data_IF_014307392834
#
_entry.id   IF_014307392834
#
_cell.length_a   1.000
_cell.length_b   1.000
_cell.length_c   1.000
_cell.angle_alpha   90.00
_cell.angle_beta   90.00
_cell.angle_gamma   90.00
#
_symmetry.space_group_name_H-M   'P 1'
#
loop_
_entity.id
_entity.type
_entity.pdbx_description
1 polymer ?
#
# COMPACT_ATOMS: atom_id res chain seq x y z
N UNK A 1 -21.37 45.71 -10.16
CA UNK A 1 -21.15 44.65 -9.22
C UNK A 1 -21.12 43.33 -10.15
N UNK A 2 -20.22 42.46 -9.89
CA UNK A 2 -20.27 41.55 -10.72
C UNK A 2 -20.04 40.24 -9.02
N UNK A 3 -21.39 39.42 -8.98
CA UNK A 3 -20.34 38.57 -7.62
C UNK A 3 -19.84 37.34 -8.22
N UNK A 4 -18.75 36.72 -7.26
CA UNK A 4 -18.44 35.55 -7.66
C UNK A 4 -19.43 34.38 -8.37
N UNK A 5 -19.61 33.95 -8.70
CA UNK A 5 -20.19 33.00 -8.76
C UNK A 5 -19.31 31.60 -8.74
N UNK A 6 -19.32 31.16 -7.52
CA UNK A 6 -18.64 29.72 -6.98
C UNK A 6 -19.55 29.01 -6.56
N UNK A 7 -20.21 27.83 -7.25
CA UNK A 7 -21.05 26.96 -7.21
C UNK A 7 -20.66 26.13 -5.67
N UNK A 8 -21.02 25.94 -4.83
CA UNK A 8 -20.82 25.12 -3.43
C UNK A 8 -19.98 23.85 -4.60
N UNK A 9 -18.63 23.56 -3.83
CA UNK A 9 -18.09 22.09 -4.54
C UNK A 9 -18.93 21.11 -3.08
N UNK A 10 -20.20 20.40 -4.49
CA UNK A 10 -20.39 19.00 -3.91
C UNK A 10 -19.29 18.25 -3.02
N UNK A 11 -20.04 17.71 -2.16
CA UNK A 11 -19.05 16.61 -1.33
C UNK A 11 -18.10 15.52 -2.69
N UNK A 12 -16.76 15.85 -3.21
CA UNK A 12 -16.21 15.01 -4.08
C UNK A 12 -16.45 13.43 -3.43
N UNK A 13 -16.77 12.52 -4.12
CA UNK A 13 -16.71 10.91 -3.46
C UNK A 13 -15.21 11.17 -4.07
N UNK A 14 -14.62 10.70 -2.78
CA UNK A 14 -13.52 9.74 -2.73
C UNK A 14 -13.16 9.27 -3.52
N UNK A 15 -11.70 9.68 -4.33
CA UNK A 15 -11.36 9.38 -5.29
C UNK A 15 -10.90 7.64 -5.21
N UNK A 16 -11.20 7.07 -6.30
CA UNK A 16 -10.36 5.62 -6.44
C UNK A 16 -9.26 5.55 -5.60
N UNK A 17 -8.34 6.53 -5.49
CA UNK A 17 -6.96 7.05 -4.56
C UNK A 17 -6.94 6.37 -3.28
N UNK A 18 -7.86 7.70 -3.00
CA UNK A 18 -8.29 8.16 -1.40
C UNK A 18 -8.99 6.71 -0.65
N UNK A 19 -9.83 5.80 -1.74
CA UNK A 19 -10.51 4.53 -0.94
C UNK A 19 -9.55 3.72 -1.28
N UNK A 20 -8.05 3.67 -2.23
CA UNK A 20 -7.89 2.64 -1.70
C UNK A 20 -6.48 2.89 -0.38
N UNK A 21 -6.34 4.05 -0.50
CA UNK A 21 -5.46 4.43 0.68
C UNK A 21 -6.25 4.48 1.92
N UNK A 22 -7.14 4.40 1.73
CA UNK A 22 -8.10 4.25 3.07
C UNK A 22 -7.96 2.43 3.48
N UNK A 23 -7.89 1.76 2.58
CA UNK A 23 -7.87 0.51 2.60
C UNK A 23 -6.26 -0.12 3.16
N UNK A 24 -5.24 0.57 2.94
CA UNK A 24 -3.77 0.43 3.34
C UNK A 24 -3.98 1.43 5.30
N UNK A 25 -4.37 2.50 5.12
CA UNK A 25 -4.55 3.31 6.15
C UNK A 25 -5.77 1.86 7.18
N UNK A 26 -6.65 1.53 6.99
CA UNK A 26 -6.91 0.32 8.03
C UNK A 26 -6.17 -0.47 8.12
N UNK A 27 -5.77 -1.24 7.35
CA UNK A 27 -4.50 -2.53 7.57
C UNK A 27 -3.62 -2.13 8.85
N UNK A 28 -2.96 -1.01 8.35
CA UNK A 28 -2.33 -0.30 9.32
C UNK A 28 -2.52 -0.16 10.70
N UNK A 29 -4.00 0.60 11.16
CA UNK A 29 -4.39 1.07 12.07
C UNK A 29 -4.43 -0.69 13.23
N UNK A 30 -4.90 -1.97 12.18
CA UNK A 30 -4.86 -2.77 12.42
C UNK A 30 -4.01 -3.21 13.53
N UNK A 31 -2.35 -3.48 12.93
CA UNK A 31 -1.45 -3.76 13.05
C UNK A 31 -0.51 -3.06 13.95
N UNK A 32 -0.68 -1.19 13.93
CA UNK A 32 -0.26 -0.73 14.93
C UNK A 32 -0.32 -0.91 16.18
N UNK A 33 -1.80 -1.61 16.63
CA UNK A 33 -1.75 -2.06 18.08
C UNK A 33 -1.38 -2.56 18.54
N UNK A 34 -0.52 -3.84 17.77
CA UNK A 34 0.20 -4.64 18.20
C UNK A 34 1.74 -4.33 18.02
N UNK A 35 1.92 -3.45 16.78
CA UNK A 35 3.73 -3.26 16.49
C UNK A 35 3.52 -1.47 16.33
N UNK A 36 3.33 -0.88 17.76
CA UNK A 36 3.56 0.57 17.45
C UNK A 36 4.42 1.14 16.81
N UNK A 37 5.55 0.42 16.63
CA UNK A 37 6.68 0.97 15.55
C UNK A 37 6.57 1.38 14.36
N UNK A 38 5.23 0.81 14.19
CA UNK A 38 4.71 1.26 12.61
C UNK A 38 4.63 2.60 12.61
N UNK A 39 4.26 3.37 13.33
CA UNK A 39 4.02 5.12 13.51
C UNK A 39 5.36 5.80 13.07
N UNK A 40 6.23 4.95 12.89
CA UNK A 40 7.99 5.65 12.86
C UNK A 40 8.08 5.13 10.78
N UNK A 41 7.22 4.39 10.43
CA UNK A 41 7.59 3.76 8.67
C UNK A 41 6.57 4.69 8.16
N UNK A 42 7.27 4.81 6.99
CA UNK A 42 5.92 5.94 5.82
C UNK A 42 5.34 4.69 4.70
N UNK A 43 3.90 4.54 4.91
CA UNK A 43 3.13 3.94 3.96
C UNK A 43 2.88 4.81 2.90
N UNK A 44 3.31 3.63 1.56
CA UNK A 44 2.88 4.82 0.20
C UNK A 44 1.98 3.38 -0.55
N UNK A 45 0.78 4.78 -0.91
CA UNK A 45 0.35 3.71 -2.72
C UNK A 45 1.26 4.39 -3.66
N UNK A 46 1.42 3.53 -4.69
CA UNK A 46 1.55 3.96 -5.95
C UNK A 46 0.71 3.35 -7.05
N UNK A 47 0.96 3.99 -7.89
CA UNK A 47 -0.08 3.32 -9.38
C UNK A 47 0.85 2.09 -9.40
N UNK A 48 1.70 1.74 -10.18
CA UNK A 48 2.30 0.58 -10.27
C UNK A 48 3.75 0.98 -10.15
N UNK A 49 4.96 -0.08 -10.40
CA UNK A 49 6.17 -0.28 -10.47
C UNK A 49 6.71 0.84 -11.65
N UNK A 50 7.62 1.48 -11.25
CA UNK A 50 8.01 2.27 -12.61
C UNK A 50 9.29 1.24 -12.65
N UNK A 51 9.20 1.36 -14.20
CA UNK A 51 10.59 0.08 -14.95
C UNK A 51 11.90 1.36 -15.34
N UNK A 52 11.86 1.96 -15.44
CA UNK A 52 13.21 3.35 -15.37
C UNK A 52 13.91 3.23 -13.69
N UNK A 53 14.74 2.16 -13.93
CA UNK A 53 16.22 1.95 -13.02
C UNK A 53 16.66 0.48 -12.85
N UNK A 54 15.94 -0.50 -13.20
CA UNK A 54 16.25 -1.66 -14.20
C UNK A 54 17.26 -1.87 -15.23
N UNK A 55 18.35 -1.80 -15.29
CA UNK A 55 19.15 -2.07 -16.59
C UNK A 55 18.52 -2.35 -17.26
N UNK A 56 19.04 -2.89 -18.66
CA UNK A 56 18.64 -3.76 -19.64
C UNK A 56 18.43 -5.44 -19.33
N UNK A 57 18.56 -5.70 -18.32
CA UNK A 57 18.70 -6.70 -17.59
C UNK A 57 17.01 -7.64 -17.08
N UNK A 58 16.36 -6.03 -16.85
CA UNK A 58 14.55 -6.38 -16.48
C UNK A 58 14.26 -7.08 -17.75
N UNK A 59 14.86 -7.83 -19.13
CA UNK A 59 13.96 -8.01 -19.93
C UNK A 59 12.99 -9.24 -18.67
N UNK A 60 11.84 -9.05 -19.07
CA UNK A 60 10.94 -10.11 -18.51
C UNK A 60 11.15 -11.25 -17.99
N UNK A 61 11.80 -10.96 -16.68
CA UNK A 61 11.73 -12.15 -15.72
C UNK A 61 10.40 -12.81 -15.99
N UNK A 62 10.26 -13.67 -15.81
CA UNK A 62 8.99 -14.74 -15.66
C UNK A 62 8.02 -14.21 -14.11
N UNK A 63 8.96 -13.63 -13.17
CA UNK A 63 8.61 -13.06 -12.19
C UNK A 63 7.47 -11.91 -11.99
N UNK A 64 6.04 -12.19 -11.50
CA UNK A 64 4.91 -11.06 -11.63
C UNK A 64 5.10 -9.92 -10.70
N UNK A 65 4.19 -9.28 -11.87
CA UNK A 65 4.18 -7.77 -11.19
C UNK A 65 3.89 -7.88 -9.84
N UNK A 66 5.13 -7.17 -9.18
CA UNK A 66 5.17 -6.93 -7.96
C UNK A 66 4.16 -6.11 -7.21
N UNK A 67 3.46 -6.46 -5.79
CA UNK A 67 1.60 -5.88 -5.66
C UNK A 67 2.56 -4.82 -4.38
N UNK A 68 3.64 -4.58 -3.51
CA UNK A 68 4.20 -3.93 -2.43
C UNK A 68 5.65 -4.46 -2.69
N UNK A 69 6.26 -3.24 -2.09
CA UNK A 69 7.96 -2.98 -1.62
C UNK A 69 8.08 -2.56 -0.46
N UNK A 70 9.64 -2.76 0.23
CA UNK A 70 10.18 -1.98 1.01
C UNK A 70 10.86 -1.10 1.08
N UNK A 71 11.37 0.55 1.51
CA UNK A 71 12.64 0.69 1.45
C UNK A 71 13.41 0.91 2.83
N UNK A 72 14.29 0.27 2.94
CA UNK A 72 14.83 0.61 4.27
C UNK A 72 14.92 1.83 4.70
N UNK A 73 14.85 2.16 5.95
CA UNK A 73 15.82 3.21 6.45
C UNK A 73 16.79 3.87 6.20
N UNK A 74 17.08 4.78 5.93
CA UNK A 74 18.27 6.02 5.56
C UNK A 74 18.87 7.32 6.06
N UNK A 75 20.20 7.98 6.52
CA UNK A 75 20.28 9.07 6.67
C UNK A 75 19.22 10.15 6.71
N UNK A 76 18.19 10.60 8.17
CA UNK A 76 17.11 11.33 7.35
C UNK A 76 16.01 11.05 6.91
N UNK A 77 16.00 9.50 6.23
CA UNK A 77 14.66 9.38 6.27
C UNK A 77 13.81 8.08 6.77
N UNK A 78 12.91 8.08 7.23
CA UNK A 78 12.19 6.63 7.66
C UNK A 78 12.32 5.53 6.84
N UNK A 79 11.90 4.56 7.16
CA UNK A 79 11.81 3.20 6.25
C UNK A 79 10.08 3.57 5.72
N UNK A 80 9.84 3.28 4.37
CA UNK A 80 8.73 3.03 3.58
C UNK A 80 8.27 1.41 3.53
N UNK A 81 7.47 1.60 3.55
CA UNK A 81 6.71 0.26 2.53
C UNK A 81 5.46 0.47 1.36
N UNK A 82 5.62 0.23 0.36
CA UNK A 82 4.99 0.41 -0.76
C UNK A 82 4.11 -0.20 -0.93
N UNK A 83 2.41 -0.11 -1.83
CA UNK A 83 1.66 -0.81 -1.92
C UNK A 83 1.28 -0.19 -3.91
N UNK A 84 0.90 -1.19 -4.31
CA UNK A 84 1.12 -1.06 -6.01
C UNK A 84 -0.71 -0.82 -6.21
N UNK A 85 -1.01 0.08 -6.32
CA UNK A 85 -2.57 0.23 -6.59
C UNK A 85 -2.69 -0.45 -7.60
N UNK A 86 -2.72 -0.42 -9.13
CA UNK A 86 -3.06 -1.03 -10.41
C UNK A 86 -2.60 -2.65 -10.53
N UNK A 87 -1.39 -2.96 -9.93
CA UNK A 87 -1.53 -4.43 -9.75
C UNK A 87 -2.43 -5.28 -8.70
N UNK A 88 -3.04 -4.67 -8.07
CA UNK A 88 -3.75 -5.35 -6.58
C UNK A 88 -5.19 -4.88 -7.33
N UNK A 89 -5.59 -3.91 -8.01
CA UNK A 89 -6.62 -3.34 -8.30
C UNK A 89 -7.48 -4.62 -9.67
N UNK A 90 -6.31 -4.99 -10.63
CA UNK A 90 -6.62 -5.99 -11.64
C UNK A 90 -7.12 -7.31 -11.00
N UNK A 91 -6.08 -7.86 -10.30
CA UNK A 91 -6.35 -8.97 -9.26
C UNK A 91 -7.54 -9.34 -8.64
N UNK A 92 -8.34 -8.70 -8.53
CA UNK A 92 -9.61 -8.26 -6.96
C UNK A 92 -10.26 -7.92 -7.87
N UNK A 93 -11.80 -8.88 -7.88
CA UNK A 93 -12.95 -8.59 -8.52
C UNK A 93 -13.71 -7.51 -7.37
N UNK A 94 -13.77 -7.32 -6.23
CA UNK A 94 -14.34 -6.48 -5.62
C UNK A 94 -13.67 -5.68 -4.08
N UNK A 95 -14.46 -5.10 -3.66
CA UNK A 95 -14.07 -4.40 -2.58
C UNK A 95 -13.30 -4.84 -1.45
N UNK A 96 -13.97 -5.89 -0.92
CA UNK A 96 -13.70 -7.05 0.07
C UNK A 96 -12.25 -7.77 -0.39
N UNK A 97 -12.00 -8.51 -1.53
CA UNK A 97 -11.44 -9.30 -1.80
C UNK A 97 -10.21 -8.53 -2.09
N UNK A 98 -10.16 -6.62 -2.24
CA UNK A 98 -9.44 -5.77 -2.43
C UNK A 98 -8.83 -5.18 -1.08
N UNK A 99 -9.61 -5.48 0.13
CA UNK A 99 -9.18 -5.38 1.01
C UNK A 99 -8.44 -6.27 2.03
N UNK A 100 -8.96 -7.48 1.59
CA UNK A 100 -7.82 -8.71 2.61
C UNK A 100 -6.82 -8.61 1.52
N UNK A 101 -6.71 -8.70 0.71
CA UNK A 101 -5.24 -8.35 -0.42
C UNK A 101 -4.11 -7.60 0.08
N UNK A 102 -5.31 -6.06 0.23
CA UNK A 102 -3.59 -4.93 1.02
C UNK A 102 -3.61 -5.58 2.28
N UNK A 103 -4.38 -6.25 2.80
CA UNK A 103 -4.12 -6.85 4.25
C UNK A 103 -2.57 -7.58 4.28
N UNK A 104 -2.91 -8.17 3.25
CA UNK A 104 -1.99 -9.48 3.02
C UNK A 104 -0.77 -8.70 2.68
N UNK A 105 -0.78 -8.03 1.48
CA UNK A 105 0.37 -7.11 1.27
C UNK A 105 1.43 -6.57 2.35
N UNK A 106 0.48 -5.39 3.29
CA UNK A 106 1.19 -4.89 4.24
C UNK A 106 1.34 -5.89 5.07
N UNK A 107 1.04 -6.75 6.05
CA UNK A 107 1.55 -7.70 6.76
C UNK A 107 2.80 -8.58 6.25
N UNK A 108 3.08 -8.86 5.09
CA UNK A 108 4.16 -9.02 4.11
C UNK A 108 5.20 -8.17 3.84
N UNK A 109 4.99 -7.00 3.41
CA UNK A 109 6.01 -6.00 3.42
C UNK A 109 6.61 -5.53 4.79
N UNK A 110 5.53 -5.63 5.84
CA UNK A 110 6.30 -5.04 7.02
C UNK A 110 6.67 -6.10 7.97
N UNK A 111 6.67 -7.73 7.77
CA UNK A 111 7.85 -8.50 8.10
C UNK A 111 8.82 -8.34 6.96
N UNK A 112 9.10 -8.57 6.10
CA UNK A 112 10.20 -8.31 5.57
C UNK A 112 10.83 -6.77 5.90
N UNK A 113 10.13 -6.02 6.45
CA UNK A 113 11.27 -4.95 6.55
C UNK A 113 11.76 -5.07 8.17
N UNK A 114 10.92 -5.53 8.91
CA UNK A 114 11.36 -5.94 10.52
C UNK A 114 12.18 -7.54 10.43
N UNK A 115 12.14 -8.44 9.21
CA UNK A 115 12.97 -9.55 9.49
C UNK A 115 12.13 -10.53 10.52
N UNK A 116 10.79 -10.47 10.04
CA UNK A 116 9.87 -11.25 10.69
C UNK A 116 9.29 -12.26 9.34
N UNK A 117 8.25 -13.42 10.01
CA UNK A 117 7.72 -13.75 9.32
C UNK A 117 5.51 -13.19 9.08
N UNK A 118 5.53 -13.07 8.14
CA UNK A 118 3.72 -12.78 8.23
C UNK A 118 2.89 -12.87 9.42
N UNK A 119 3.27 -14.43 9.76
CA UNK A 119 2.32 -14.69 10.80
C UNK A 119 2.47 -14.01 12.35
N UNK A 120 4.15 -13.86 12.28
CA UNK A 120 4.79 -13.15 13.39
C UNK A 120 4.02 -11.71 13.42
N UNK A 121 3.84 -11.22 12.73
CA UNK A 121 3.08 -9.69 12.29
C UNK A 121 2.02 -9.77 12.37
N UNK A 122 1.09 -11.04 12.00
CA UNK A 122 -0.63 -10.76 11.86
C UNK A 122 -0.89 -12.19 12.38
N UNK A 123 -1.32 -12.95 13.47
CA UNK A 123 -1.26 -14.34 13.64
C UNK A 123 -2.65 -15.32 12.80
N UNK A 124 -3.29 -14.54 12.30
CA UNK A 124 -4.82 -14.70 11.18
C UNK A 124 -3.99 -14.58 9.86
N UNK A 125 -2.99 -14.21 9.93
CA UNK A 125 -2.06 -14.23 8.17
C UNK A 125 -2.26 -15.90 7.24
N UNK A 126 -3.13 -15.66 5.94
CA UNK A 126 -3.05 -17.07 5.48
C UNK A 126 -4.37 -17.33 5.74
N UNK A 127 -5.24 -17.40 6.65
CA UNK A 127 -6.66 -17.96 7.00
C UNK A 127 -7.38 -16.73 6.18
N UNK A 128 -7.85 -17.74 4.95
CA UNK A 128 -9.32 -17.48 4.26
C UNK A 128 -10.44 -18.10 5.03
#
# INVERSE_FOLDING_TARGET
>A
MRGPIAPPQVPLAASRAEVFADLVQDSVDRLERRWPQLADIDFLVLEAPRLEGRGEQAAWSDEAVPLGGTVPAREGRPARVVVYRRPVEIRTKGRDERAALVHEIVVEQVAELLGLTPETVDPRYGED
#
